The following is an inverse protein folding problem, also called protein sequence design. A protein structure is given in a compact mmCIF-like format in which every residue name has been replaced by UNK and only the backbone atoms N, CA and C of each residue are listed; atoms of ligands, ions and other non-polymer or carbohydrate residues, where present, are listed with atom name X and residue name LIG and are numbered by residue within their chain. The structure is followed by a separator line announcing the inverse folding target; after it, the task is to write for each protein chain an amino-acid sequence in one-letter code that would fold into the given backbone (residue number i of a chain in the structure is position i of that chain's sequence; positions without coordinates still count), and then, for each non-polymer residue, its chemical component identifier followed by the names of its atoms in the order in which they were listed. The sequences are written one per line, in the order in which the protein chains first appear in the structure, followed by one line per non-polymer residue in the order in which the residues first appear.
data_IF_048457841358
#
_entry.id   IF_048457841358
#
_cell.length_a   1.000
_cell.length_b   1.000
_cell.length_c   1.000
_cell.angle_alpha   90.00
_cell.angle_beta   90.00
_cell.angle_gamma   90.00
#
_symmetry.space_group_name_H-M   'P 1'
#
loop_
_entity.id
_entity.type
_entity.pdbx_description
1 polymer ?
#
# COMPACT_ATOMS: atom_id res chain seq x y z
N UNK A 1 -10.42 -4.71 -14.43
CA UNK A 1 -10.24 -4.82 -13.28
C UNK A 1 -9.19 -3.59 -12.84
N UNK A 2 -9.51 -3.11 -11.51
CA UNK A 2 -9.75 -1.49 -11.50
C UNK A 2 -8.36 -2.02 -10.23
N UNK A 3 -6.75 -1.32 -9.79
CA UNK A 3 -5.99 -1.78 -8.99
C UNK A 3 -5.82 -0.31 -8.24
N UNK A 4 -5.78 -0.90 -7.01
CA UNK A 4 -5.35 0.38 -5.92
C UNK A 4 -3.78 -0.21 -5.32
N UNK A 5 -3.30 0.98 -5.25
CA UNK A 5 -1.70 1.20 -4.94
C UNK A 5 -2.17 1.58 -3.66
N UNK A 6 -1.54 1.68 -2.34
CA UNK A 6 -1.48 2.52 -0.91
C UNK A 6 0.19 2.46 -0.51
N UNK A 7 0.48 3.91 -0.39
CA UNK A 7 1.44 4.04 0.35
C UNK A 7 1.10 4.57 2.08
N UNK A 8 2.27 3.79 2.58
CA UNK A 8 1.50 3.92 4.05
C UNK A 8 2.63 5.17 5.02
N UNK A 9 2.58 5.38 5.71
CA UNK A 9 3.27 6.37 6.75
C UNK A 9 2.21 5.65 8.12
N UNK A 10 3.44 4.84 8.84
CA UNK A 10 3.06 4.47 10.38
C UNK A 10 4.42 5.05 11.41
N UNK A 11 4.34 6.43 10.92
CA UNK A 11 5.67 7.01 11.64
C UNK A 11 6.09 6.43 12.89
N UNK A 12 4.61 6.64 14.03
CA UNK A 12 5.04 6.13 15.67
C UNK A 12 4.50 4.98 15.58
N UNK A 13 4.27 3.81 14.63
CA UNK A 13 4.52 2.60 14.93
C UNK A 13 5.51 1.78 15.34
N UNK A 14 5.69 0.92 16.30
CA UNK A 14 7.20 -0.06 16.65
C UNK A 14 6.96 -1.25 15.42
N UNK A 15 8.43 -1.99 15.18
CA UNK A 15 8.11 -3.31 14.52
C UNK A 15 6.80 -4.43 14.92
N UNK A 16 6.53 -4.37 16.02
CA UNK A 16 5.34 -5.55 16.61
C UNK A 16 3.96 -4.74 15.74
N UNK A 17 3.53 -4.07 16.07
CA UNK A 17 2.79 -2.98 15.66
C UNK A 17 2.23 -2.67 14.11
N UNK A 18 3.79 -2.46 13.34
CA UNK A 18 3.79 -3.24 12.20
C UNK A 18 3.45 -3.98 11.50
N UNK A 19 4.09 -5.39 12.37
CA UNK A 19 4.04 -6.51 12.16
C UNK A 19 2.48 -6.98 12.14
N UNK A 20 1.60 -6.67 12.61
CA UNK A 20 0.00 -6.87 13.24
C UNK A 20 -1.03 -6.06 12.75
N UNK A 21 -0.02 -4.83 12.06
CA UNK A 21 -1.13 -4.18 10.89
C UNK A 21 -0.63 -4.75 9.66
N UNK A 22 0.02 -5.07 9.15
CA UNK A 22 0.30 -5.67 7.64
C UNK A 22 -0.29 -7.17 7.58
N UNK A 23 -0.12 -7.80 8.53
CA UNK A 23 -1.28 -9.35 8.59
C UNK A 23 -2.52 -9.11 8.55
N UNK A 24 -3.19 -7.95 9.35
CA UNK A 24 -4.53 -7.60 8.47
C UNK A 24 -4.47 -7.43 7.02
N UNK A 25 -3.44 -6.78 6.41
CA UNK A 25 -3.57 -5.99 4.99
C UNK A 25 -3.80 -7.29 4.07
N UNK A 26 -2.52 -8.32 4.69
CA UNK A 26 -2.14 -10.09 4.04
C UNK A 26 -3.53 -10.47 3.81
N UNK A 27 -4.12 -10.42 5.11
CA UNK A 27 -5.51 -11.48 5.33
C UNK A 27 -7.11 -10.78 4.41
N UNK A 28 -6.76 -9.19 3.71
CA UNK A 28 -7.29 -8.91 2.99
C UNK A 28 -6.55 -8.94 1.83
N UNK A 29 -5.66 -9.90 1.42
CA UNK A 29 -5.27 -9.97 -0.22
C UNK A 29 -4.42 -8.86 -0.63
N UNK A 30 -4.18 -8.04 0.32
CA UNK A 30 -3.12 -6.69 -0.04
C UNK A 30 -2.03 -7.47 -0.05
N UNK A 31 -1.46 -7.00 -1.70
CA UNK A 31 0.30 -7.72 -1.85
C UNK A 31 1.25 -6.33 -1.47
N UNK A 32 2.28 -6.79 -0.32
CA UNK A 32 3.39 -5.80 -0.28
C UNK A 32 4.11 -5.75 -1.83
N UNK A 33 4.49 -4.62 -2.13
CA UNK A 33 4.59 -4.42 -3.38
C UNK A 33 6.52 -4.26 -2.71
N UNK A 34 7.48 -5.58 -4.03
CA UNK A 34 8.83 -5.93 -3.93
C UNK A 34 9.26 -4.27 -3.76
N UNK A 35 10.76 -4.74 -2.94
CA UNK A 35 11.95 -3.03 -2.74
C UNK A 35 11.48 -2.24 -2.32
N UNK A 36 10.14 -2.09 -1.09
CA UNK A 36 9.85 -0.81 -0.62
C UNK A 36 9.11 -1.21 0.37
N UNK A 37 9.09 -0.52 1.83
CA UNK A 37 8.59 -1.07 2.63
C UNK A 37 6.88 -0.40 3.37
N UNK A 38 6.90 0.05 2.52
CA UNK A 38 5.20 0.83 2.98
C UNK A 38 4.21 0.72 2.26
N UNK A 39 4.33 -0.15 0.47
CA UNK A 39 4.00 0.08 -0.49
C UNK A 39 3.25 -0.83 -0.62
N UNK A 40 1.72 -1.26 -0.96
CA UNK A 40 0.94 -2.49 -1.03
C UNK A 40 0.33 -1.93 -2.10
N UNK A 41 -0.63 -3.03 -2.54
CA UNK A 41 -1.09 -3.05 -3.69
C UNK A 41 -2.55 -4.39 -3.92
N UNK A 42 -3.69 -3.98 -3.92
CA UNK A 42 -4.70 -4.61 -4.25
C UNK A 42 -5.33 -4.86 -5.58
N UNK A 43 -6.25 -5.56 -6.22
CA UNK A 43 -7.17 -6.29 -7.07
C UNK A 43 -8.76 -6.48 -7.25
N UNK A 44 -8.98 -5.45 -7.48
CA UNK A 44 -10.80 -5.32 -7.21
C UNK A 44 -11.49 -5.26 -8.65
N UNK A 45 -12.03 -6.39 -8.58
CA UNK A 45 -13.12 -6.69 -9.67
C UNK A 45 -13.93 -5.43 -10.40
N UNK A 46 -13.85 -5.10 -11.51
CA UNK A 46 -14.91 -3.95 -12.44
C UNK A 46 -16.15 -3.80 -11.34
N UNK A 47 -16.62 -4.84 -10.88
CA UNK A 47 -17.98 -4.12 -10.41
C UNK A 47 -18.00 -3.21 -9.74
N UNK A 48 -16.26 -2.52 -9.04
CA UNK A 48 -16.49 -2.31 -8.02
C UNK A 48 -16.37 -0.51 -8.29
N UNK A 49 -17.17 0.33 -8.34
CA UNK A 49 -16.61 1.33 -8.41
C UNK A 49 -16.06 2.59 -7.73
N UNK A 50 -15.37 3.77 -7.62
CA UNK A 50 -14.38 4.54 -7.12
C UNK A 50 -14.55 4.22 -5.74
N UNK A 51 -15.73 5.01 -5.32
CA UNK A 51 -16.19 5.54 -4.07
C UNK A 51 -16.15 4.00 -3.06
N UNK A 52 -16.69 2.58 -3.76
CA UNK A 52 -16.57 1.45 -2.93
C UNK A 52 -15.10 1.47 -2.49
N UNK A 53 -14.21 0.87 -3.67
CA UNK A 53 -12.76 1.02 -3.54
C UNK A 53 -12.46 1.74 -2.29
N UNK A 54 -12.19 3.52 -2.55
CA UNK A 54 -12.27 4.38 -1.43
C UNK A 54 -12.73 3.99 0.20
N UNK A 55 -14.20 3.51 0.31
CA UNK A 55 -14.61 2.75 1.30
C UNK A 55 -13.60 1.51 2.09
N UNK A 56 -13.78 0.59 1.39
CA UNK A 56 -13.07 -0.34 1.72
C UNK A 56 -11.72 -0.42 1.77
N UNK A 57 -10.63 0.73 1.40
CA UNK A 57 -9.62 1.48 1.32
C UNK A 57 -9.14 1.90 2.90
N UNK A 58 -10.44 2.75 3.30
CA UNK A 58 -10.32 3.49 4.65
C UNK A 58 -10.92 2.23 5.43
N UNK A 59 -12.45 1.35 5.24
CA UNK A 59 -12.09 0.37 6.47
C UNK A 59 -11.11 -0.80 6.79
N UNK A 60 -10.04 -1.13 5.81
CA UNK A 60 -9.56 -2.34 5.72
C UNK A 60 -8.41 -1.41 7.00
N UNK A 61 -7.78 0.10 6.61
CA UNK A 61 -6.82 0.47 7.15
C UNK A 61 -7.27 1.00 8.56
N UNK A 62 -8.35 1.35 9.05
CA UNK A 62 -9.33 1.00 10.04
C UNK A 62 -9.14 -0.08 11.24
N UNK A 63 -9.51 -1.26 10.29
CA UNK A 63 -9.40 -2.64 11.25
C UNK A 63 -8.05 -2.62 11.75
N UNK A 64 -6.93 -2.56 10.60
CA UNK A 64 -5.12 -2.96 10.84
C UNK A 64 -4.60 -1.72 11.70
N UNK A 65 -5.37 -0.70 11.83
CA UNK A 65 -5.23 0.29 13.13
C UNK A 65 -5.31 -0.14 14.57
N UNK A 66 -6.83 -0.25 14.43
CA UNK A 66 -7.16 -1.08 15.85
C UNK A 66 -6.61 -2.10 16.33
N UNK A 67 -6.33 -3.13 14.97
CA UNK A 67 -5.96 -4.27 15.72
C UNK A 67 -4.21 -4.35 16.01
N UNK A 68 -3.71 -3.22 15.48
CA UNK A 68 -2.09 -2.91 15.89
C UNK A 68 -2.02 -1.99 16.85
N UNK A 69 -3.30 -1.33 17.42
CA UNK A 69 -3.34 0.02 18.27
C UNK A 69 -2.35 1.20 17.84
N UNK A 70 -2.63 1.47 16.17
CA UNK A 70 -1.78 2.36 15.95
C UNK A 70 -3.12 3.66 16.17
N UNK A 71 -2.15 4.57 16.14
CA UNK A 71 -3.17 5.81 16.35
C UNK A 71 -3.43 6.59 15.62
N UNK A 72 -2.73 6.60 15.08
CA UNK A 72 -2.24 7.35 13.59
C UNK A 72 -1.87 6.71 11.91
N UNK A 73 -2.87 6.59 11.10
CA UNK A 73 -2.74 5.86 9.56
C UNK A 73 -2.10 7.04 8.23
N UNK A 74 -1.41 7.58 8.16
CA UNK A 74 -1.41 8.67 6.96
C UNK A 74 -1.22 7.32 5.71
N UNK A 75 -1.88 8.01 4.72
CA UNK A 75 -2.08 7.23 3.55
C UNK A 75 -2.28 7.81 2.23
N UNK A 76 -1.53 7.50 1.04
CA UNK A 76 -1.70 7.69 0.19
C UNK A 76 -2.49 6.74 -0.57
N UNK A 77 -3.20 7.04 -1.72
CA UNK A 77 -4.09 5.69 -2.64
C UNK A 77 -4.02 6.15 -4.15
N UNK A 78 -3.64 5.39 -4.77
CA UNK A 78 -3.72 5.59 -6.38
C UNK A 78 -4.96 4.63 -6.56
N UNK A 79 -6.19 4.70 -7.44
CA UNK A 79 -6.94 4.00 -8.28
C UNK A 79 -6.76 4.15 -9.33
N UNK A 80 -7.24 3.15 -10.40
CA UNK A 80 -7.26 3.16 -11.69
C UNK A 80 -6.95 2.03 -12.26
N UNK A 81 -6.82 1.59 -13.66
CA UNK A 81 -7.34 0.75 -14.53
C UNK A 81 -5.94 0.01 -15.52
N UNK A 82 -5.03 0.49 -14.79
CA UNK A 82 -3.71 0.09 -15.54
C UNK A 82 -2.98 -0.30 -14.08
N UNK A 83 -2.68 -1.87 -14.34
CA UNK A 83 -1.50 -2.93 -13.39
C UNK A 83 -0.09 -2.04 -12.99
N UNK A 84 0.51 -1.00 -13.75
CA UNK A 84 1.95 -0.37 -13.43
C UNK A 84 2.22 0.51 -12.78
N UNK A 85 2.33 -0.77 -11.53
CA UNK A 85 3.29 -0.22 -10.16
C UNK A 85 4.55 -0.75 -10.58
N UNK A 86 5.31 -0.04 -9.99
CA UNK A 86 7.20 -0.32 -10.48
C UNK A 86 7.88 0.48 -9.30
N UNK A 87 7.98 -1.21 -8.08
CA UNK A 87 8.49 -1.11 -6.97
C UNK A 87 10.11 -0.99 -7.52
N UNK A 88 11.09 -0.35 -7.32
CA UNK A 88 12.57 -0.37 -7.70
C UNK A 88 13.40 0.26 -6.71
N UNK A 89 14.16 -0.24 -5.76
CA UNK A 89 15.03 0.20 -5.26
C UNK A 89 16.21 1.23 -6.36
N UNK A 90 16.62 2.18 -6.36
CA UNK A 90 17.59 3.20 -7.19
C UNK A 90 18.72 3.24 -6.37
N UNK A 91 20.08 2.94 -6.37
CA UNK A 91 21.50 3.37 -6.01
C UNK A 91 21.56 4.48 -6.26
N UNK A 92 21.48 5.49 -5.05
CA UNK A 92 22.37 7.24 -5.41
C UNK A 92 23.58 6.72 -5.14
N UNK A 93 24.53 6.47 -6.39
CA UNK A 93 25.75 6.65 -5.99
C UNK A 93 26.05 7.89 -6.97
N UNK A 94 26.92 9.32 -6.93
CA UNK A 94 27.36 10.65 -7.31
C UNK A 94 27.70 10.14 -8.68
N UNK A 95 26.55 10.68 -9.79
CA UNK A 95 26.50 10.94 -11.41
C UNK A 95 25.73 9.56 -11.84
N UNK A 96 25.11 10.14 -12.56
CA UNK A 96 24.30 9.29 -13.63
C UNK A 96 24.58 8.74 -14.36
N UNK A 97 23.46 7.29 -15.20
CA UNK A 97 22.43 7.92 -16.01
C UNK A 97 21.21 6.57 -15.80
N UNK A 98 20.19 6.80 -16.26
CA UNK A 98 19.08 5.59 -16.36
C UNK A 98 18.28 5.90 -18.38
N UNK A 99 18.75 5.08 -19.11
CA UNK A 99 18.73 4.45 -20.48
C UNK A 99 17.61 3.82 -20.21
N UNK A 100 15.83 4.05 -20.66
CA UNK A 100 15.04 3.72 -21.01
C UNK A 100 14.77 2.70 -22.03
N UNK A 101 14.22 1.26 -21.94
CA UNK A 101 13.89 0.59 -22.96
C UNK A 101 12.31 0.52 -22.27
#
# INVERSE_FOLDING_TARGET
MTYCMLSLDLANADDEQRTNFYAVLEVDDWVKLADVDTVWQKRFDDTFVRPSIQRRVITVLERAADTARIRLVTFAAQIGDNPASTGRTVKVVGGFETSFN
#
